data_IF_168497238565
#
_entry.id   IF_168497238565
#
_cell.length_a   1.000
_cell.length_b   1.000
_cell.length_c   1.000
_cell.angle_alpha   90.00
_cell.angle_beta   90.00
_cell.angle_gamma   90.00
#
_symmetry.space_group_name_H-M   'P 1'
#
loop_
_entity.id
_entity.type
_entity.pdbx_description
1 polymer ?
#
# COMPACT_ATOMS: atom_id res chain seq x y z
N UNK A 1 53.21 -24.96 18.83
CA UNK A 1 52.02 -24.06 18.81
C UNK A 1 51.14 -24.06 18.10
N UNK A 2 50.29 -25.07 17.63
CA UNK A 2 49.48 -25.43 16.48
C UNK A 2 48.88 -24.88 15.78
N UNK A 3 48.85 -24.01 14.55
CA UNK A 3 48.53 -23.38 13.46
C UNK A 3 47.09 -23.78 13.41
N UNK A 4 46.93 -24.61 13.82
CA UNK A 4 45.32 -24.97 13.58
C UNK A 4 44.32 -24.30 14.87
N UNK A 5 44.98 -24.24 16.28
CA UNK A 5 44.34 -23.77 17.08
C UNK A 5 44.46 -22.37 17.34
N UNK A 6 45.32 -21.57 16.61
CA UNK A 6 45.29 -20.25 15.83
C UNK A 6 44.20 -19.62 15.41
N UNK A 7 44.03 -20.32 14.14
CA UNK A 7 42.95 -20.73 13.16
C UNK A 7 41.57 -20.44 14.01
N UNK A 8 41.28 -21.65 14.64
CA UNK A 8 39.76 -21.82 15.46
C UNK A 8 40.05 -20.31 16.60
N UNK A 9 40.82 -20.08 16.86
CA UNK A 9 40.53 -19.26 18.10
C UNK A 9 40.53 -17.46 17.26
N UNK A 10 40.54 -17.56 16.12
CA UNK A 10 40.32 -16.29 14.73
C UNK A 10 39.09 -16.51 14.67
N UNK A 11 38.70 -17.53 13.96
CA UNK A 11 37.15 -17.90 13.95
C UNK A 11 36.16 -17.66 14.58
N UNK A 12 36.44 -17.63 16.21
CA UNK A 12 35.60 -17.53 16.95
C UNK A 12 35.67 -16.17 17.59
N UNK A 13 36.73 -15.14 17.36
CA UNK A 13 36.97 -14.06 17.59
C UNK A 13 36.29 -13.23 16.50
N UNK A 14 35.98 -13.63 15.42
CA UNK A 14 35.44 -12.60 14.08
C UNK A 14 33.74 -13.03 14.71
N UNK A 15 33.54 -14.43 14.71
CA UNK A 15 32.20 -15.19 15.44
C UNK A 15 31.83 -13.80 16.40
N UNK A 16 32.47 -13.45 17.24
CA UNK A 16 31.75 -12.73 18.64
C UNK A 16 31.74 -11.38 18.12
N UNK A 17 32.53 -10.91 17.02
CA UNK A 17 32.47 -9.34 16.51
C UNK A 17 31.57 -9.51 15.83
N UNK A 18 30.96 -10.30 14.99
CA UNK A 18 29.93 -10.37 13.82
C UNK A 18 28.98 -10.38 14.81
N UNK A 19 28.38 -10.82 15.93
CA UNK A 19 27.04 -10.72 16.68
C UNK A 19 27.34 -9.49 17.46
N UNK A 20 28.55 -8.53 18.25
CA UNK A 20 28.67 -7.91 18.67
C UNK A 20 28.24 -6.21 17.31
N UNK A 21 28.26 -6.52 16.38
CA UNK A 21 28.08 -5.74 15.08
C UNK A 21 26.64 -5.56 14.68
N UNK A 22 26.04 -7.30 15.00
CA UNK A 22 24.60 -7.38 14.09
C UNK A 22 23.85 -6.62 15.15
N UNK A 23 24.20 -6.53 16.77
CA UNK A 23 23.21 -5.53 17.83
C UNK A 23 23.15 -4.21 18.09
N UNK A 24 24.09 -4.26 17.15
CA UNK A 24 24.58 -2.70 17.07
C UNK A 24 23.44 -2.21 15.81
N UNK A 25 23.91 -2.32 14.87
CA UNK A 25 23.18 -2.63 13.33
C UNK A 25 21.52 -2.53 13.31
N UNK A 26 21.31 -3.22 14.14
CA UNK A 26 19.36 -3.80 14.19
C UNK A 26 19.20 -2.13 14.95
N UNK A 27 19.39 -1.85 15.75
CA UNK A 27 19.14 -0.18 16.81
C UNK A 27 19.02 0.68 15.88
N UNK A 28 20.40 1.03 15.24
CA UNK A 28 20.91 2.22 14.91
C UNK A 28 20.22 3.06 13.27
N UNK A 29 20.07 1.78 12.52
CA UNK A 29 19.76 1.20 11.53
C UNK A 29 17.99 1.43 10.77
N UNK A 30 17.41 1.01 12.14
CA UNK A 30 16.01 0.65 11.83
C UNK A 30 15.48 1.97 11.86
N UNK A 31 15.64 2.67 13.12
CA UNK A 31 15.20 3.92 13.90
C UNK A 31 15.67 4.93 12.65
N UNK A 32 16.47 5.15 12.32
CA UNK A 32 17.24 5.84 11.29
C UNK A 32 16.14 5.78 9.82
N UNK A 33 15.76 4.58 9.18
CA UNK A 33 15.20 4.39 7.83
C UNK A 33 13.73 4.49 8.32
N UNK A 34 13.09 3.97 9.00
CA UNK A 34 12.07 4.02 9.62
C UNK A 34 11.36 5.05 9.98
N UNK A 35 12.25 5.76 10.62
CA UNK A 35 11.60 6.76 11.51
C UNK A 35 11.32 8.63 10.90
N UNK A 36 12.55 8.46 10.02
CA UNK A 36 12.34 9.51 8.66
C UNK A 36 11.48 9.29 7.93
N UNK A 37 11.06 7.66 7.64
CA UNK A 37 9.87 7.96 6.15
C UNK A 37 8.55 7.43 7.55
N UNK A 38 8.30 7.49 8.58
CA UNK A 38 7.45 7.44 8.91
C UNK A 38 7.08 9.19 9.70
N UNK A 39 7.74 9.88 9.62
CA UNK A 39 7.63 11.42 10.06
C UNK A 39 6.80 11.89 9.09
N UNK A 40 6.84 12.15 7.62
CA UNK A 40 6.49 12.26 7.18
C UNK A 40 4.72 11.66 5.89
N UNK A 41 4.51 10.74 6.68
CA UNK A 41 3.32 10.01 6.56
C UNK A 41 2.79 10.08 7.27
N UNK A 42 0.94 10.31 6.48
CA UNK A 42 0.05 10.41 7.07
C UNK A 42 -0.21 8.75 8.31
N UNK A 43 -0.80 9.08 9.26
CA UNK A 43 -1.23 8.03 10.29
C UNK A 43 -2.26 6.96 9.52
N UNK A 44 -2.54 6.86 8.51
CA UNK A 44 -2.93 5.49 7.96
C UNK A 44 -1.91 5.22 6.68
N UNK A 45 -0.64 5.74 6.35
CA UNK A 45 0.43 4.80 6.28
C UNK A 45 1.03 4.33 6.67
N UNK A 46 1.55 4.74 8.04
CA UNK A 46 2.05 3.56 9.23
C UNK A 46 1.50 2.11 9.95
N UNK A 47 -0.09 2.63 9.65
CA UNK A 47 -0.94 0.92 9.70
C UNK A 47 -0.48 -0.20 8.83
N UNK A 48 -0.14 0.68 7.56
CA UNK A 48 0.01 -0.61 6.13
C UNK A 48 1.47 -1.04 6.51
N UNK A 49 2.31 -0.36 6.50
CA UNK A 49 3.99 -0.32 7.03
C UNK A 49 4.00 -1.26 8.09
N UNK A 50 3.63 -1.12 9.12
CA UNK A 50 3.56 -1.87 10.39
C UNK A 50 3.32 -3.68 10.08
N UNK A 51 2.07 -3.72 9.17
CA UNK A 51 1.44 -4.88 9.25
C UNK A 51 2.25 -5.26 8.34
N UNK A 52 3.13 -4.88 7.41
CA UNK A 52 4.02 -5.37 6.38
C UNK A 52 5.43 -6.21 6.96
N UNK A 53 5.57 -4.84 8.11
CA UNK A 53 6.66 -5.53 8.98
C UNK A 53 6.73 -6.65 9.57
N UNK A 54 5.67 -7.07 9.91
CA UNK A 54 4.94 -7.86 11.07
C UNK A 54 5.31 -9.23 10.15
N UNK A 55 4.86 -9.32 9.02
CA UNK A 55 4.52 -10.67 8.33
C UNK A 55 6.02 -10.90 7.77
N UNK A 56 6.81 -9.84 7.61
CA UNK A 56 8.36 -10.19 6.70
C UNK A 56 8.72 -11.24 7.95
N UNK A 57 8.51 -10.25 9.66
CA UNK A 57 9.55 -11.30 10.46
C UNK A 57 9.23 -12.53 10.55
N UNK A 58 7.76 -13.00 9.92
CA UNK A 58 7.09 -14.39 10.30
C UNK A 58 7.76 -14.92 8.96
N UNK A 59 7.98 -14.95 7.80
CA UNK A 59 8.31 -15.45 6.99
C UNK A 59 9.73 -15.38 6.75
N UNK A 60 10.81 -14.57 7.52
CA UNK A 60 12.29 -14.86 7.62
C UNK A 60 12.07 -15.95 8.80
N UNK A 61 11.30 -16.20 10.09
CA UNK A 61 11.03 -17.20 10.34
C UNK A 61 12.13 -18.89 9.86
N UNK A 62 11.63 -19.17 8.94
CA UNK A 62 11.30 -20.21 7.86
C UNK A 62 12.60 -20.28 7.06
N UNK A 63 13.60 -19.32 7.27
CA UNK A 63 14.85 -19.67 6.22
C UNK A 63 16.52 -19.45 6.98
N UNK A 64 16.15 -20.68 7.84
CA UNK A 64 17.41 -20.45 8.78
C UNK A 64 18.06 -21.98 8.18
N UNK A 65 18.24 -21.90 6.80
CA UNK A 65 19.35 -23.05 6.75
C UNK A 65 19.86 -23.02 5.22
N UNK A 66 21.11 -22.79 4.66
CA UNK A 66 21.96 -22.75 3.58
C UNK A 66 22.41 -21.17 3.18
N UNK A 67 22.92 -20.64 3.55
CA UNK A 67 24.01 -19.67 3.18
C UNK A 67 24.73 -20.03 1.63
N UNK A 68 25.03 -19.42 0.84
CA UNK A 68 26.06 -19.08 -0.33
C UNK A 68 25.42 -19.45 -1.85
N UNK A 69 25.01 -18.24 -2.19
CA UNK A 69 25.53 -17.76 -3.81
C UNK A 69 24.76 -16.83 -4.26
N UNK A 70 24.43 -15.68 -3.64
CA UNK A 70 23.63 -14.78 -4.46
C UNK A 70 23.28 -13.78 -3.77
N UNK A 71 24.75 -13.03 -3.93
CA UNK A 71 24.28 -11.71 -3.03
C UNK A 71 23.85 -10.21 -3.30
N UNK A 72 23.35 -10.49 -5.02
CA UNK A 72 23.16 -9.52 -5.32
C UNK A 72 21.46 -9.54 -6.29
N UNK A 73 20.84 -10.71 -6.14
CA UNK A 73 19.62 -11.07 -6.08
C UNK A 73 18.45 -10.43 -4.94
N UNK A 74 18.92 -10.06 -4.22
CA UNK A 74 17.62 -10.51 -2.83
C UNK A 74 17.48 -8.97 -2.72
N UNK A 75 18.62 -8.14 -2.75
CA UNK A 75 18.21 -6.36 -2.86
C UNK A 75 16.89 -6.21 -3.91
N UNK A 76 17.27 -6.88 -5.14
CA UNK A 76 16.35 -6.58 -6.26
C UNK A 76 14.45 -7.16 -6.20
N UNK A 77 14.92 -8.72 -5.50
CA UNK A 77 14.00 -8.92 -5.10
C UNK A 77 13.00 -8.63 -3.70
N UNK A 78 13.75 -7.93 -3.07
CA UNK A 78 13.12 -7.03 -1.85
C UNK A 78 12.42 -5.42 -2.78
N UNK A 79 13.17 -5.26 -3.62
CA UNK A 79 12.75 -3.38 -3.70
C UNK A 79 11.81 -3.87 -5.13
N UNK A 80 11.69 -5.42 -5.54
CA UNK A 80 10.65 -5.28 -6.33
C UNK A 80 9.23 -6.00 -5.59
N UNK A 81 9.44 -6.53 -4.50
CA UNK A 81 8.76 -6.77 -3.52
C UNK A 81 8.02 -5.17 -2.61
N UNK A 82 8.93 -4.49 -2.65
CA UNK A 82 8.42 -3.32 -2.49
C UNK A 82 7.93 -2.25 -3.21
N UNK A 83 8.31 -2.41 -4.96
CA UNK A 83 7.71 -2.04 -6.05
C UNK A 83 6.54 -2.46 -6.31
N UNK A 84 6.24 -3.85 -5.76
CA UNK A 84 4.89 -4.89 -6.33
C UNK A 84 3.78 -3.97 -5.41
N UNK A 85 4.73 -4.05 -3.82
CA UNK A 85 3.76 -3.36 -2.73
C UNK A 85 3.15 -1.97 -2.49
N UNK A 86 4.13 -0.83 -3.70
CA UNK A 86 3.49 0.36 -4.14
C UNK A 86 2.86 0.45 -4.93
N UNK A 87 2.06 -0.79 -5.16
CA UNK A 87 0.52 -0.47 -5.76
C UNK A 87 -0.05 -0.28 -5.01
N UNK A 88 -0.23 0.83 -4.54
CA UNK A 88 -1.30 1.83 -3.82
C UNK A 88 -1.82 1.50 -2.95
N UNK A 89 -1.32 1.57 -1.00
CA UNK A 89 -2.84 1.51 0.00
C UNK A 89 -4.21 1.92 -0.96
N UNK A 90 -4.82 0.65 -0.47
CA UNK A 90 -6.20 0.95 -1.55
C UNK A 90 -6.87 1.74 -1.75
N UNK A 91 -6.83 3.56 -0.53
CA UNK A 91 -7.09 4.73 -1.21
C UNK A 91 -6.13 5.83 -1.28
N UNK A 92 -6.43 6.29 -2.41
CA UNK A 92 -5.46 7.57 -2.95
C UNK A 92 -6.75 8.81 -3.18
N UNK A 93 -6.01 9.89 -3.16
CA UNK A 93 -6.36 11.14 -3.51
C UNK A 93 -5.75 11.58 -5.07
N UNK A 94 -7.08 11.58 -5.96
CA UNK A 94 -6.53 12.02 -7.30
C UNK A 94 -6.84 13.75 -7.18
N UNK A 95 -5.44 14.44 -7.69
CA UNK A 95 -4.95 15.64 -7.78
C UNK A 95 -5.44 16.46 -8.75
N UNK A 96 -4.90 15.69 -10.45
CA UNK A 96 -5.04 15.81 -11.54
C UNK A 96 -5.76 14.89 -12.63
N UNK A 97 -5.79 15.13 -13.88
CA UNK A 97 -6.19 14.40 -14.95
C UNK A 97 -5.04 13.69 -15.38
N UNK A 98 -3.88 14.11 -15.43
CA UNK A 98 -3.03 13.44 -15.31
C UNK A 98 -2.62 12.04 -14.23
N UNK A 99 -2.83 12.43 -13.37
CA UNK A 99 -2.84 11.60 -12.50
C UNK A 99 -3.75 10.56 -11.85
N UNK A 100 -5.24 11.10 -12.60
CA UNK A 100 -6.47 10.39 -12.87
C UNK A 100 -6.60 9.07 -14.04
N UNK A 101 -5.58 9.35 -15.14
CA UNK A 101 -5.26 8.44 -16.00
C UNK A 101 -4.27 7.48 -15.88
N UNK A 102 -3.58 7.83 -14.72
CA UNK A 102 -2.21 7.02 -13.88
C UNK A 102 -2.59 5.77 -13.47
N UNK A 103 -3.43 6.32 -12.56
CA UNK A 103 -3.68 5.58 -11.25
C UNK A 103 -5.16 5.16 -11.43
N UNK A 104 -5.91 5.85 -12.25
CA UNK A 104 -7.77 4.86 -12.81
C UNK A 104 -7.66 4.15 -13.84
N UNK A 105 -7.29 4.21 -14.78
CA UNK A 105 -7.59 4.50 -16.85
C UNK A 105 -6.69 3.25 -16.24
N UNK A 106 -4.86 3.35 -15.83
CA UNK A 106 -4.18 2.26 -16.51
C UNK A 106 -4.08 1.50 -15.50
N UNK A 107 -5.02 1.44 -14.66
CA UNK A 107 -4.66 0.73 -13.46
C UNK A 107 -5.20 -0.58 -13.68
N UNK A 108 -4.40 -2.09 -13.04
CA UNK A 108 -4.48 -3.54 -13.82
C UNK A 108 -6.14 -3.85 -12.40
N UNK A 109 -5.46 -2.80 -11.45
CA UNK A 109 -6.62 -3.61 -10.59
C UNK A 109 -8.08 -2.70 -10.52
N UNK A 110 -9.20 -3.65 -10.89
CA UNK A 110 -10.95 -2.90 -10.48
C UNK A 110 -10.52 -1.26 -9.88
N UNK A 111 -11.08 0.24 -9.90
CA UNK A 111 -10.84 0.79 -9.40
C UNK A 111 -12.19 1.42 -9.14
N UNK A 112 -12.66 1.77 -7.70
CA UNK A 112 -13.77 3.02 -7.25
C UNK A 112 -13.45 4.24 -7.36
N UNK A 113 -14.09 5.36 -8.34
CA UNK A 113 -14.26 6.59 -8.30
C UNK A 113 -15.21 6.98 -7.37
N UNK A 114 -14.71 8.24 -6.29
CA UNK A 114 -15.60 8.53 -5.30
C UNK A 114 -15.63 9.77 -5.39
N UNK A 115 -16.51 10.85 -6.23
CA UNK A 115 -16.66 11.58 -6.70
C UNK A 115 -17.61 12.89 -5.46
N UNK A 116 -16.50 13.58 -4.51
CA UNK A 116 -17.10 14.08 -3.26
C UNK A 116 -17.19 16.04 -3.69
N UNK A 117 -17.78 16.45 -2.48
CA UNK A 117 -17.03 17.86 -2.09
C UNK A 117 -17.19 18.25 -0.56
N UNK A 118 -16.17 18.98 -0.46
CA UNK A 118 -16.10 19.39 1.09
C UNK A 118 -17.18 20.14 1.77
N UNK A 119 -18.20 20.97 0.95
CA UNK A 119 -19.80 21.00 1.58
C UNK A 119 -20.73 20.08 1.11
N UNK A 120 -20.26 18.88 0.65
CA UNK A 120 -21.66 17.88 0.71
C UNK A 120 -21.81 16.99 2.23
N UNK A 121 -22.73 17.51 2.78
CA UNK A 121 -23.15 16.83 4.03
C UNK A 121 -23.11 15.03 3.88
N UNK A 122 -24.05 14.80 2.82
CA UNK A 122 -23.98 13.40 2.80
C UNK A 122 -22.83 12.33 2.56
N UNK A 123 -21.89 13.17 1.73
CA UNK A 123 -20.27 12.99 1.43
C UNK A 123 -19.67 12.53 2.54
N UNK A 124 -20.09 12.86 4.06
CA UNK A 124 -18.84 13.08 4.99
C UNK A 124 -19.93 11.35 5.48
N UNK A 125 -20.70 11.02 5.16
CA UNK A 125 -20.98 10.02 6.06
C UNK A 125 -20.90 8.88 4.69
N UNK A 126 -20.84 8.86 3.35
CA UNK A 126 -20.72 7.71 2.63
C UNK A 126 -19.02 7.35 2.60
N UNK A 127 -17.96 8.58 2.31
CA UNK A 127 -16.42 8.22 2.63
C UNK A 127 -16.11 7.01 3.88
N UNK A 128 -16.14 7.66 5.16
CA UNK A 128 -15.86 6.94 5.66
C UNK A 128 -16.67 5.39 5.76
N UNK A 129 -17.69 5.24 5.50
CA UNK A 129 -18.24 3.65 5.13
C UNK A 129 -17.76 2.88 3.60
N UNK A 130 -17.50 3.72 2.80
CA UNK A 130 -16.14 3.00 1.59
C UNK A 130 -15.05 2.77 2.14
N UNK A 131 -14.45 3.77 3.00
CA UNK A 131 -13.32 3.29 3.43
C UNK A 131 -12.94 1.93 4.80
N UNK A 132 -14.82 2.05 5.27
CA UNK A 132 -14.88 0.74 6.39
C UNK A 132 -14.61 -0.44 5.28
N UNK A 133 -15.27 -0.69 4.57
CA UNK A 133 -15.60 -1.61 3.19
C UNK A 133 -14.54 -2.14 2.76
N UNK A 134 -14.30 -0.97 1.93
CA UNK A 134 -11.98 -1.11 1.29
C UNK A 134 -11.29 -1.78 2.69
N UNK A 135 -11.45 -1.70 3.35
CA UNK A 135 -10.40 -2.37 4.45
C UNK A 135 -10.21 -4.16 4.38
N UNK A 136 -11.67 -4.63 3.88
CA UNK A 136 -11.26 -6.22 3.25
C UNK A 136 -10.91 -6.43 2.42
N UNK A 137 -10.45 -5.33 1.16
CA UNK A 137 -10.31 -5.73 0.01
C UNK A 137 -9.48 -4.50 -0.85
N UNK A 138 -8.54 -4.48 0.00
CA UNK A 138 -7.74 -3.05 -0.33
C UNK A 138 -6.37 -4.13 -1.39
N UNK A 139 -6.44 -5.23 -1.33
CA UNK A 139 -5.65 -5.47 -2.21
C UNK A 139 -5.93 -5.74 -3.75
N UNK A 140 -7.23 -5.92 -3.94
CA UNK A 140 -8.24 -6.49 -5.02
C UNK A 140 -7.89 -4.91 -5.45
N UNK A 141 -9.06 -4.23 -4.89
CA UNK A 141 -9.55 -2.74 -5.47
C UNK A 141 -8.64 -1.55 -5.25
N UNK A 142 -9.05 -0.55 -5.55
CA UNK A 142 -8.31 0.86 -5.45
C UNK A 142 -9.63 1.34 -4.94
N UNK A 143 -9.42 2.57 -3.91
CA UNK A 143 -10.58 3.73 -3.80
C UNK A 143 -9.55 5.00 -4.12
N UNK A 144 -10.40 5.56 -5.45
CA UNK A 144 -9.97 6.71 -6.01
C UNK A 144 -10.89 7.97 -5.59
N UNK A 145 -10.41 8.80 -4.65
CA UNK A 145 -11.21 10.03 -4.51
C UNK A 145 -11.12 11.15 -4.82
N UNK A 146 -12.02 11.87 -5.32
CA UNK A 146 -12.03 13.19 -6.36
C UNK A 146 -12.85 13.93 -5.87
N UNK A 147 -12.29 15.27 -5.91
CA UNK A 147 -12.54 16.44 -5.22
C UNK A 147 -13.44 17.06 -6.83
N UNK A 148 -14.74 17.11 -6.87
CA UNK A 148 -15.53 17.78 -7.59
C UNK A 148 -15.01 19.20 -7.67
N UNK A 149 -14.48 20.08 -6.59
CA UNK A 149 -14.26 21.67 -6.88
C UNK A 149 -13.25 21.40 -7.30
N UNK A 150 -11.83 20.95 -7.16
CA UNK A 150 -10.86 21.22 -7.45
C UNK A 150 -10.17 20.75 -9.41
N UNK A 151 -11.26 19.37 -9.36
CA UNK A 151 -11.44 18.56 -10.48
C UNK A 151 -12.69 18.92 -11.49
N UNK A 152 -12.79 20.08 -11.64
CA UNK A 152 -14.16 20.21 -12.09
C UNK A 152 -14.25 19.52 -14.02
N UNK A 153 -13.39 19.45 -14.71
CA UNK A 153 -12.93 18.89 -16.02
C UNK A 153 -13.20 17.29 -15.84
N UNK A 154 -12.99 17.01 -15.01
CA UNK A 154 -13.01 15.02 -14.36
C UNK A 154 -14.40 14.96 -14.27
N UNK A 155 -15.29 15.72 -13.18
CA UNK A 155 -16.52 15.96 -13.00
C UNK A 155 -17.46 16.30 -14.28
N UNK A 156 -17.23 16.89 -15.10
CA UNK A 156 -17.66 17.40 -16.76
C UNK A 156 -17.97 16.12 -17.50
N UNK A 157 -16.33 15.28 -17.44
CA UNK A 157 -16.38 14.68 -18.26
C UNK A 157 -17.36 12.82 -17.76
N UNK A 158 -16.96 13.15 -16.76
CA UNK A 158 -18.17 11.65 -16.01
C UNK A 158 -19.45 12.07 -15.70
N UNK A 159 -19.99 13.13 -16.31
CA UNK A 159 -21.65 13.92 -16.41
C UNK A 159 -21.63 13.78 -14.72
N UNK A 160 -21.00 14.02 -13.99
CA UNK A 160 -21.52 13.91 -12.58
C UNK A 160 -22.07 15.04 -12.06
N UNK A 161 -23.28 15.31 -11.94
CA UNK A 161 -24.73 16.21 -11.52
C UNK A 161 -24.84 15.93 -10.31
N UNK A 162 -24.46 15.09 -9.59
CA UNK A 162 -24.76 15.22 -8.07
C UNK A 162 -23.69 14.26 -7.18
N UNK A 163 -23.54 14.73 -6.36
CA UNK A 163 -22.32 14.48 -4.97
C UNK A 163 -23.33 14.10 -4.01
N UNK A 164 -23.19 13.30 -3.12
CA UNK A 164 -21.87 11.58 -3.81
C UNK A 164 -22.30 11.45 -4.85
N UNK A 165 -21.27 10.86 -6.06
CA UNK A 165 -21.08 9.92 -7.27
C UNK A 165 -20.07 9.12 -7.33
N UNK A 166 -20.41 7.49 -7.45
CA UNK A 166 -19.54 6.66 -7.20
C UNK A 166 -19.89 6.03 -8.21
N UNK A 167 -18.25 5.41 -9.18
CA UNK A 167 -18.27 5.11 -10.41
C UNK A 167 -17.02 3.86 -10.01
N UNK A 168 -17.47 2.82 -10.61
CA UNK A 168 -16.77 1.56 -10.68
C UNK A 168 -15.94 1.18 -12.36
N UNK A 169 -14.59 1.27 -12.30
CA UNK A 169 -14.29 1.27 -13.16
C UNK A 169 -13.06 0.15 -13.20
N UNK A 170 -12.93 -0.42 -14.69
CA UNK A 170 -12.48 -2.01 -14.54
C UNK A 170 -12.01 -1.78 -16.15
N UNK A 171 -10.33 -2.23 -16.66
CA UNK A 171 -10.00 -2.07 -17.56
C UNK A 171 -10.11 -0.54 -18.32
N UNK A 172 -10.01 0.40 -17.78
CA UNK A 172 -10.12 1.68 -18.23
C UNK A 172 -11.47 1.78 -18.70
N UNK A 173 -12.65 0.99 -18.66
CA UNK A 173 -14.21 1.50 -18.56
C UNK A 173 -15.04 1.25 -17.60
N UNK A 174 -15.91 2.43 -17.64
CA UNK A 174 -17.14 2.21 -16.64
C UNK A 174 -17.88 0.70 -17.02
N UNK A 175 -17.84 0.34 -15.25
CA UNK A 175 -18.60 -0.43 -15.58
C UNK A 175 -20.49 -0.69 -14.99
N UNK A 176 -19.95 0.16 -13.59
CA UNK A 176 -21.38 0.29 -12.77
C UNK A 176 -21.24 1.69 -11.91
N UNK A 177 -22.08 2.31 -12.03
CA UNK A 177 -22.13 3.57 -10.99
C UNK A 177 -23.26 3.75 -10.14
N UNK A 178 -23.40 4.55 -9.34
CA UNK A 178 -24.23 4.83 -8.36
C UNK A 178 -24.83 6.20 -7.66
N UNK A 179 -25.63 6.97 -7.42
CA UNK A 179 -25.70 8.51 -6.95
C UNK A 179 -26.07 8.34 -5.66
N UNK A 180 -25.94 9.28 -4.93
CA UNK A 180 -26.73 9.10 -3.42
C UNK A 180 -25.48 8.78 -2.04
N UNK A 181 -26.57 8.42 -1.12
CA UNK A 181 -25.62 7.63 -0.12
C UNK A 181 -26.48 6.34 -0.23
N UNK A 182 -25.33 5.10 0.15
CA UNK A 182 -25.90 3.84 -0.13
C UNK A 182 -25.52 2.74 1.31
N UNK A 183 -26.30 2.16 1.16
CA UNK A 183 -25.81 1.53 2.75
C UNK A 183 -24.55 0.26 2.03
N UNK A 184 -24.30 0.02 3.34
CA UNK A 184 -23.11 -1.15 3.18
C UNK A 184 -23.07 -1.87 2.47
N UNK A 185 -24.11 -2.92 2.69
CA UNK A 185 -24.65 -4.28 2.05
C UNK A 185 -24.50 -4.19 0.15
N UNK A 186 -24.93 -3.05 0.26
CA UNK A 186 -24.66 -2.34 -1.79
C UNK A 186 -23.71 -1.90 -1.77
N UNK A 187 -22.69 -1.68 -1.00
CA UNK A 187 -21.11 -1.19 -1.77
C UNK A 187 -20.81 -2.56 -1.68
N UNK A 188 -20.81 -3.35 -0.93
CA UNK A 188 -20.03 -4.44 -0.82
C UNK A 188 -20.72 -5.32 -1.92
N UNK A 189 -21.84 -5.30 -2.31
CA UNK A 189 -22.25 -6.17 -3.61
C UNK A 189 -21.63 -5.33 -4.72
N UNK A 190 -22.07 -3.92 -4.54
CA UNK A 190 -20.70 -3.49 -6.13
C UNK A 190 -19.23 -4.21 -6.22
N UNK A 191 -18.83 -4.32 -5.26
CA UNK A 191 -16.90 -4.60 -4.75
C UNK A 191 -17.07 -5.94 -5.36
N UNK A 192 -17.76 -6.90 -4.38
CA UNK A 192 -17.66 -8.11 -5.27
C UNK A 192 -18.14 -8.64 -6.42
N UNK A 193 -18.87 -7.53 -7.20
CA UNK A 193 -19.38 -7.66 -8.56
C UNK A 193 -18.32 -7.95 -9.18
N UNK A 194 -17.04 -6.52 -8.79
CA UNK A 194 -15.69 -6.11 -9.25
C UNK A 194 -14.97 -7.06 -9.60
N UNK A 195 -14.97 -7.56 -8.33
CA UNK A 195 -14.06 -8.85 -7.88
C UNK A 195 -14.04 -9.76 -8.88
N UNK A 196 -15.58 -10.82 -8.66
CA UNK A 196 -16.31 -12.04 -9.58
C UNK A 196 -15.31 -13.00 -8.92
#
# INVERSE_FOLDING_TARGET
>A
MDAQLQEQVLQELQRQRFHQLSQQLTATCWDRCVGRIAASLDTKARSCIENCVQRYIDVSGLITKQQNAMKLTFADSFVRCLSERTSECGITNIQDEADFQKRVINNQKPVLVDFHATWCGPCKLLGPRLEEVMKSHMNSILLAKVDVDQNDTLAATYKISAVPTVIAIKNGKEVDRFSGLKERQAIEKMINSLIG
#
